data_IF_487761544599
#
_entry.id   IF_487761544599
#
_cell.length_a   1.000
_cell.length_b   1.000
_cell.length_c   1.000
_cell.angle_alpha   90.00
_cell.angle_beta   90.00
_cell.angle_gamma   90.00
#
_symmetry.space_group_name_H-M   'P 1'
#
loop_
_entity.id
_entity.type
_entity.pdbx_description
1 polymer ?
#
# COMPACT_ATOMS: atom_id res chain seq x y z
N UNK A 1 10.25 -1.16 -32.08
CA UNK A 1 10.19 -0.69 -31.22
C UNK A 1 9.64 -0.34 -30.33
N UNK A 2 8.04 -1.00 -30.38
CA UNK A 2 7.18 -0.53 -29.13
C UNK A 2 7.41 -2.26 -28.22
N UNK A 3 8.13 -3.45 -28.81
CA UNK A 3 8.48 -4.55 -27.68
C UNK A 3 9.44 -4.09 -27.02
N UNK A 4 10.51 -3.41 -27.34
CA UNK A 4 11.33 -2.96 -26.35
C UNK A 4 10.78 -1.86 -25.08
N UNK A 5 10.10 -0.96 -25.41
CA UNK A 5 9.44 -0.05 -24.56
C UNK A 5 8.84 -0.69 -23.42
N UNK A 6 7.92 -1.67 -23.59
CA UNK A 6 7.27 -2.17 -23.16
C UNK A 6 8.11 -3.28 -22.10
N UNK A 7 8.62 -3.84 -22.52
CA UNK A 7 9.63 -4.87 -21.85
C UNK A 7 10.94 -3.90 -20.65
N UNK A 8 10.84 -2.74 -21.34
CA UNK A 8 12.05 -1.79 -20.31
C UNK A 8 10.71 -1.12 -19.02
N UNK A 9 10.09 -0.44 -19.14
CA UNK A 9 8.78 -0.59 -18.22
C UNK A 9 8.58 -1.59 -17.50
N UNK A 10 8.46 -2.52 -18.06
CA UNK A 10 7.84 -3.97 -16.98
C UNK A 10 9.56 -4.25 -16.45
N UNK A 11 10.75 -4.59 -16.71
CA UNK A 11 12.38 -4.13 -16.52
C UNK A 11 12.14 -3.12 -15.03
N UNK A 12 11.78 -2.22 -15.53
CA UNK A 12 11.86 -0.76 -14.24
C UNK A 12 10.84 -0.87 -13.48
N UNK A 13 9.54 -1.55 -13.59
CA UNK A 13 8.69 -1.28 -12.41
C UNK A 13 8.84 -3.37 -11.73
N UNK A 14 9.79 -3.79 -12.20
CA UNK A 14 10.24 -5.28 -11.41
C UNK A 14 10.92 -4.73 -10.55
N UNK A 15 12.02 -3.57 -10.69
CA UNK A 15 13.15 -3.09 -10.02
C UNK A 15 12.52 -2.00 -8.97
N UNK A 16 11.31 -1.31 -9.21
CA UNK A 16 10.67 -0.71 -8.29
C UNK A 16 10.29 -1.47 -7.55
N UNK A 17 9.86 -3.01 -7.43
CA UNK A 17 9.44 -3.59 -6.49
C UNK A 17 10.09 -4.02 -5.53
N UNK A 18 11.68 -3.64 -6.01
CA UNK A 18 12.80 -4.69 -4.88
C UNK A 18 12.53 -3.65 -3.55
N UNK A 19 12.11 -2.68 -3.75
CA UNK A 19 12.43 -1.74 -2.81
C UNK A 19 11.27 -2.51 -0.95
N UNK A 20 9.83 -2.21 -1.56
CA UNK A 20 9.17 -2.85 -0.49
C UNK A 20 9.95 -4.66 -0.25
N UNK A 21 9.95 -5.10 -0.95
CA UNK A 21 10.13 -6.99 -0.87
C UNK A 21 10.94 -7.09 -0.20
N UNK A 22 12.40 -6.06 -0.25
CA UNK A 22 14.00 -6.14 0.58
C UNK A 22 13.55 -5.80 1.91
N UNK A 23 12.30 -4.91 2.30
CA UNK A 23 12.08 -4.56 3.86
C UNK A 23 10.75 -5.78 4.24
N UNK A 24 10.34 -6.58 3.49
CA UNK A 24 9.24 -7.16 3.81
C UNK A 24 9.94 -8.48 4.53
N UNK A 25 11.08 -9.00 3.82
CA UNK A 25 11.89 -10.39 3.53
C UNK A 25 12.56 -9.72 5.51
N UNK A 26 13.02 -8.89 5.71
CA UNK A 26 13.64 -8.60 6.99
C UNK A 26 12.30 -8.73 7.93
N UNK A 27 11.39 -7.96 7.54
CA UNK A 27 10.01 -8.01 8.89
C UNK A 27 9.20 -9.55 8.62
N UNK A 28 9.99 -10.14 7.62
CA UNK A 28 9.28 -11.29 7.89
C UNK A 28 9.71 -12.55 8.53
N UNK A 29 11.29 -11.88 8.61
CA UNK A 29 11.83 -12.65 9.86
C UNK A 29 11.84 -12.68 10.78
N UNK A 30 11.82 -11.04 11.43
CA UNK A 30 11.29 -10.56 12.55
C UNK A 30 10.36 -11.43 12.99
N UNK A 31 9.35 -11.67 12.22
CA UNK A 31 7.61 -11.46 12.64
C UNK A 31 7.76 -13.30 12.86
N UNK A 32 7.98 -14.16 12.18
CA UNK A 32 8.21 -15.55 12.22
C UNK A 32 9.17 -15.88 13.39
N UNK A 33 10.24 -15.32 13.50
CA UNK A 33 11.21 -15.98 15.00
C UNK A 33 10.62 -14.90 16.19
N UNK A 34 10.04 -13.65 15.85
CA UNK A 34 9.31 -13.32 17.31
C UNK A 34 8.35 -13.78 17.79
N UNK A 35 7.26 -13.90 16.74
CA UNK A 35 5.92 -14.76 16.93
C UNK A 35 6.12 -16.38 17.30
N UNK A 36 6.75 -16.81 17.47
CA UNK A 36 7.42 -18.68 17.42
C UNK A 36 8.25 -18.52 18.92
N UNK A 37 9.04 -17.54 19.20
CA UNK A 37 10.04 -17.20 20.43
C UNK A 37 8.46 -16.60 21.89
N UNK A 38 7.77 -15.78 20.95
CA UNK A 38 7.01 -15.13 22.19
C UNK A 38 5.67 -15.79 22.26
N UNK A 39 5.05 -16.88 21.72
CA UNK A 39 4.15 -18.03 22.10
C UNK A 39 3.96 -18.23 23.47
N UNK A 40 3.18 -18.63 23.60
CA UNK A 40 3.02 -19.25 25.39
C UNK A 40 3.09 -20.56 25.54
N UNK A 41 2.99 -21.40 24.46
CA UNK A 41 3.46 -22.69 23.86
C UNK A 41 5.25 -23.11 24.35
N UNK A 42 5.52 -21.83 23.57
CA UNK A 42 7.06 -21.94 23.65
C UNK A 42 7.63 -21.32 25.07
N UNK A 43 6.89 -20.59 25.88
CA UNK A 43 7.12 -20.09 27.39
C UNK A 43 6.86 -21.36 28.27
N UNK A 44 6.20 -22.46 28.04
CA UNK A 44 6.28 -23.53 28.49
C UNK A 44 7.13 -24.35 28.49
N UNK A 45 8.00 -24.37 27.21
CA UNK A 45 8.73 -25.47 27.06
C UNK A 45 10.15 -24.48 27.76
N UNK A 46 10.49 -23.60 27.28
CA UNK A 46 11.64 -22.89 27.90
C UNK A 46 11.47 -21.90 28.32
N UNK A 47 11.18 -21.59 30.71
CA UNK A 47 10.85 -20.70 31.31
C UNK A 47 11.42 -19.37 31.17
N UNK A 48 12.77 -19.04 30.61
CA UNK A 48 13.33 -18.26 30.72
C UNK A 48 12.68 -17.16 29.37
N UNK A 49 12.20 -17.66 28.43
CA UNK A 49 11.41 -17.05 27.86
C UNK A 49 9.58 -16.30 28.05
N UNK A 50 9.27 -17.20 29.60
CA UNK A 50 7.77 -16.45 30.11
C UNK A 50 8.43 -14.97 30.97
N UNK A 51 9.74 -15.00 31.36
CA UNK A 51 10.46 -13.63 32.28
C UNK A 51 9.81 -12.54 31.57
N UNK A 52 8.87 -11.15 31.98
CA UNK A 52 7.89 -10.22 31.46
C UNK A 52 8.83 -9.33 30.64
N UNK A 53 10.13 -9.08 30.94
CA UNK A 53 11.06 -8.25 30.55
C UNK A 53 11.18 -8.94 28.70
N UNK A 54 11.50 -10.35 28.86
CA UNK A 54 12.02 -10.89 27.38
C UNK A 54 10.58 -11.16 26.59
N UNK A 55 9.44 -11.73 27.14
CA UNK A 55 8.28 -11.54 26.42
C UNK A 55 7.96 -10.41 25.84
N UNK A 56 8.06 -8.77 26.53
CA UNK A 56 8.08 -7.85 26.04
C UNK A 56 8.90 -7.43 24.90
N UNK A 57 10.28 -7.93 25.26
CA UNK A 57 11.27 -7.63 24.13
C UNK A 57 10.75 -8.42 22.78
N UNK A 58 10.51 -9.42 23.19
CA UNK A 58 9.58 -10.66 22.01
C UNK A 58 8.62 -10.20 20.87
N UNK A 59 7.55 -9.30 21.85
CA UNK A 59 6.17 -9.02 21.55
C UNK A 59 7.04 -7.49 20.65
N UNK A 60 7.73 -6.60 21.20
CA UNK A 60 8.48 -5.35 20.41
C UNK A 60 8.79 -5.86 19.41
N UNK A 61 9.80 -7.09 19.00
CA UNK A 61 10.40 -7.60 17.63
C UNK A 61 9.20 -8.13 17.05
N UNK A 62 8.14 -8.82 17.53
CA UNK A 62 6.61 -8.75 16.83
C UNK A 62 6.18 -7.72 16.05
N UNK A 63 6.19 -6.52 16.99
CA UNK A 63 5.66 -5.68 16.08
C UNK A 63 6.43 -4.65 15.35
N UNK A 64 7.67 -4.51 15.43
CA UNK A 64 8.56 -4.34 14.06
C UNK A 64 8.66 -5.01 13.08
N UNK A 65 8.41 -6.30 13.39
CA UNK A 65 7.95 -7.60 12.28
C UNK A 65 6.98 -7.48 11.33
N UNK A 66 5.53 -6.27 12.04
CA UNK A 66 4.53 -6.27 11.14
C UNK A 66 4.66 -4.77 10.42
N UNK A 67 5.41 -4.34 11.17
CA UNK A 67 5.99 -2.65 9.92
C UNK A 67 5.24 -2.58 8.75
N UNK A 68 6.18 -3.55 8.07
CA UNK A 68 6.37 -3.52 6.37
C UNK A 68 4.84 -4.37 5.46
N UNK A 69 4.26 -4.96 6.26
CA UNK A 69 3.12 -5.86 5.83
C UNK A 69 1.71 -4.80 6.52
N UNK A 70 1.72 -3.94 7.27
CA UNK A 70 0.41 -3.41 7.53
C UNK A 70 1.02 -1.86 6.75
N UNK A 71 1.85 -1.62 6.30
CA UNK A 71 2.14 -0.75 5.75
C UNK A 71 2.57 -1.17 4.30
N UNK A 72 1.92 -1.95 3.72
CA UNK A 72 2.89 -2.47 2.35
C UNK A 72 2.33 -1.57 1.04
N UNK A 73 0.65 -1.07 1.06
CA UNK A 73 0.26 -0.35 -0.04
C UNK A 73 0.93 0.85 -0.14
N UNK A 74 1.16 1.66 0.85
CA UNK A 74 2.36 3.06 1.08
C UNK A 74 3.55 2.78 0.48
N UNK A 75 3.95 1.92 0.95
CA UNK A 75 5.54 1.67 0.58
C UNK A 75 5.39 1.14 -1.23
N UNK A 76 5.11 0.75 -2.10
CA UNK A 76 4.62 0.51 -2.70
C UNK A 76 4.23 1.14 -3.71
N UNK A 77 3.29 2.66 -3.27
CA UNK A 77 3.19 3.72 -4.22
C UNK A 77 4.04 4.87 -3.68
N UNK A 78 5.46 5.02 -2.84
CA UNK A 78 6.50 5.61 -3.13
C UNK A 78 7.24 5.09 -4.33
N UNK A 79 7.71 3.58 -3.73
CA UNK A 79 8.67 2.60 -4.22
C UNK A 79 8.27 2.90 -5.76
N UNK A 80 7.11 2.87 -6.23
CA UNK A 80 6.62 2.50 -7.71
C UNK A 80 7.24 3.92 -8.81
N UNK A 81 6.90 5.61 -8.62
CA UNK A 81 8.16 6.33 -8.99
C UNK A 81 9.31 6.62 -8.67
N UNK A 82 9.90 6.10 -7.66
CA UNK A 82 10.95 5.73 -7.31
C UNK A 82 11.52 4.76 -7.95
N UNK A 83 11.52 3.53 -8.84
CA UNK A 83 11.82 2.68 -10.05
C UNK A 83 11.68 2.91 -11.36
N UNK A 84 10.18 4.01 -11.51
CA UNK A 84 10.28 4.49 -12.63
C UNK A 84 10.83 5.67 -13.54
N UNK A 85 10.95 6.40 -12.34
CA UNK A 85 11.52 7.85 -12.64
C UNK A 85 13.15 7.64 -13.31
N UNK A 86 13.61 8.04 -14.02
CA UNK A 86 15.00 7.94 -14.28
C UNK A 86 15.83 8.89 -14.03
N UNK A 87 15.42 9.98 -14.00
CA UNK A 87 16.13 11.42 -13.11
C UNK A 87 16.74 11.35 -11.75
N UNK A 88 17.54 11.54 -10.90
CA UNK A 88 18.13 11.09 -9.73
C UNK A 88 17.16 12.07 -8.83
N UNK A 89 17.00 13.18 -8.80
CA UNK A 89 16.27 14.43 -8.82
C UNK A 89 14.68 14.04 -8.96
N UNK A 90 14.38 13.68 -9.51
CA UNK A 90 13.26 13.42 -10.16
C UNK A 90 12.27 12.20 -9.23
N UNK A 91 12.96 11.20 -9.20
CA UNK A 91 13.06 9.66 -8.39
C UNK A 91 12.62 10.33 -6.40
N UNK A 92 13.53 11.36 -6.40
CA UNK A 92 12.78 11.92 -5.03
C UNK A 92 11.83 12.88 -4.81
N UNK A 93 11.28 13.45 -5.86
CA UNK A 93 9.74 14.49 -5.70
C UNK A 93 8.87 13.22 -6.63
N UNK A 94 9.57 11.90 -7.25
CA UNK A 94 7.98 11.36 -7.47
C UNK A 94 7.68 10.32 -6.28
N UNK A 95 8.88 9.92 -5.68
CA UNK A 95 8.71 9.13 -4.35
C UNK A 95 7.79 9.71 -3.81
N UNK A 96 7.85 10.95 -2.68
CA UNK A 96 7.06 12.05 -2.21
C UNK A 96 5.99 12.19 -2.75
N UNK A 97 5.68 12.84 -3.56
CA UNK A 97 4.80 12.94 -4.89
C UNK A 97 3.67 11.36 -4.82
N UNK A 98 4.20 10.22 -4.53
CA UNK A 98 3.87 8.73 -4.70
C UNK A 98 3.00 8.86 -3.16
N UNK A 99 3.81 9.13 -1.98
CA UNK A 99 3.06 9.20 -0.25
C UNK A 99 2.12 10.15 -0.75
N UNK A 100 1.84 11.43 -0.97
CA UNK A 100 0.80 12.47 -1.31
C UNK A 100 0.02 11.81 -1.95
N UNK A 101 0.15 11.12 -3.33
CA UNK A 101 -1.00 10.91 -4.02
C UNK A 101 -1.78 9.61 -3.52
N UNK A 102 -1.24 8.78 -2.93
CA UNK A 102 -1.86 7.40 -1.81
C UNK A 102 -2.77 8.45 -0.98
N UNK A 103 -2.20 9.16 -0.09
CA UNK A 103 -2.68 10.22 0.97
C UNK A 103 -4.43 10.65 0.18
N UNK A 104 -3.85 11.23 -0.48
CA UNK A 104 -4.77 12.25 -1.31
C UNK A 104 -6.14 11.18 -2.05
N UNK A 105 -5.89 10.07 -2.22
CA UNK A 105 -7.09 9.05 -2.91
C UNK A 105 -7.68 8.38 -1.82
N UNK A 106 -7.24 8.50 -0.96
CA UNK A 106 -8.05 8.23 0.30
C UNK A 106 -8.97 9.49 1.16
N UNK A 107 -8.05 10.40 1.06
CA UNK A 107 -8.64 11.35 1.25
C UNK A 107 -9.66 12.02 0.68
N UNK A 108 -9.75 11.60 -0.85
CA UNK A 108 -11.26 11.36 -1.55
C UNK A 108 -12.01 10.89 -1.59
N UNK A 109 -11.66 9.58 -1.35
CA UNK A 109 -12.67 8.45 -0.77
C UNK A 109 -13.13 8.20 0.15
N UNK A 110 -12.59 8.67 1.56
CA UNK A 110 -12.83 9.40 2.52
C UNK A 110 -14.48 10.54 2.54
N UNK A 111 -13.90 11.38 2.01
CA UNK A 111 -14.83 12.76 1.83
C UNK A 111 -16.30 12.10 1.18
N UNK A 112 -16.03 11.59 0.26
CA UNK A 112 -17.35 10.43 -0.64
C UNK A 112 -17.88 9.74 0.74
N UNK A 113 -17.20 9.00 1.56
CA UNK A 113 -17.91 8.32 2.39
C UNK A 113 -18.66 8.88 3.19
N UNK A 114 -17.45 9.69 3.50
CA UNK A 114 -18.19 10.91 4.75
C UNK A 114 -19.73 11.28 4.21
N UNK A 115 -19.88 12.06 2.84
CA UNK A 115 -20.72 12.95 2.46
C UNK A 115 -21.88 12.07 2.86
N UNK A 116 -22.08 10.53 2.09
CA UNK A 116 -23.20 9.66 1.56
C UNK A 116 -23.26 8.74 3.19
N UNK A 117 -22.90 9.13 4.34
CA UNK A 117 -22.82 8.48 5.39
C UNK A 117 -22.67 6.44 5.57
N UNK A 118 -21.99 6.89 5.00
CA UNK A 118 -21.21 5.23 4.97
C UNK A 118 -19.75 4.57 5.16
N UNK A 119 -19.13 5.91 6.09
CA UNK A 119 -18.40 5.36 6.87
C UNK A 119 -19.31 4.72 8.02
N UNK A 120 -18.47 3.50 8.54
CA UNK A 120 -19.14 2.40 9.07
C UNK A 120 -17.97 2.45 10.81
N UNK A 121 -18.13 2.54 11.29
CA UNK A 121 -17.84 1.89 12.95
C UNK A 121 -16.59 1.00 13.43
N UNK A 122 -15.53 1.17 13.94
CA UNK A 122 -14.52 0.10 13.56
C UNK A 122 -14.44 -1.04 13.80
N UNK A 123 -15.62 -1.80 14.72
CA UNK A 123 -15.94 -3.23 14.56
C UNK A 123 -16.14 -3.60 13.33
N UNK A 124 -17.10 -3.18 12.77
CA UNK A 124 -17.81 -2.76 11.13
C UNK A 124 -17.04 -2.93 9.90
N UNK A 125 -15.94 -2.14 9.77
CA UNK A 125 -14.69 -1.59 8.97
C UNK A 125 -14.51 -2.92 8.26
N UNK A 126 -13.94 -3.86 8.52
CA UNK A 126 -13.61 -5.41 7.44
C UNK A 126 -14.70 -5.34 7.07
N UNK A 127 -16.23 -5.85 7.45
CA UNK A 127 -17.21 -6.63 7.19
C UNK A 127 -17.56 -5.55 5.32
N UNK A 128 -17.41 -4.11 5.99
CA UNK A 128 -17.36 -3.40 4.45
C UNK A 128 -16.66 -2.93 3.60
N UNK A 129 -15.07 -3.63 3.89
CA UNK A 129 -13.64 -3.54 3.06
C UNK A 129 -13.20 -2.27 3.53
N UNK A 130 -13.66 -1.33 4.45
CA UNK A 130 -13.23 -0.53 5.53
C UNK A 130 -12.09 -0.87 6.06
N UNK A 131 -11.09 0.05 6.12
CA UNK A 131 -10.23 0.37 7.05
C UNK A 131 -9.40 2.01 7.25
N UNK A 132 -8.34 2.23 8.58
CA UNK A 132 -7.54 3.09 9.20
C UNK A 132 -6.56 2.80 7.82
N UNK A 133 -6.19 3.91 6.69
CA UNK A 133 -4.63 4.12 6.24
C UNK A 133 -4.27 5.17 6.53
N UNK A 134 -3.21 5.32 7.28
CA UNK A 134 -1.99 6.51 7.44
C UNK A 134 -3.13 7.80 8.25
N UNK A 135 -4.41 7.17 9.14
CA UNK A 135 -5.23 7.89 10.03
C UNK A 135 -6.43 8.46 9.27
N UNK A 136 -6.86 8.02 7.90
CA UNK A 136 -8.13 8.22 7.17
C UNK A 136 -8.78 6.97 7.06
N UNK A 137 -9.65 6.91 7.68
CA UNK A 137 -10.90 5.73 7.25
C UNK A 137 -11.07 5.88 5.55
N UNK A 138 -10.65 4.56 5.09
CA UNK A 138 -11.15 4.53 3.66
C UNK A 138 -11.40 3.03 3.71
N UNK A 139 -11.95 2.74 2.14
CA UNK A 139 -11.82 1.35 1.32
C UNK A 139 -10.48 0.88 1.74
N UNK A 140 -10.21 -0.26 2.06
CA UNK A 140 -8.60 -1.24 2.02
C UNK A 140 -8.60 -1.71 0.56
N UNK A 141 -7.93 -1.08 0.20
CA UNK A 141 -7.26 -1.08 -1.14
C UNK A 141 -6.36 -1.85 -1.70
N UNK A 142 -5.60 -2.65 -0.43
CA UNK A 142 -4.14 -3.13 -0.22
C UNK A 142 -3.26 -2.83 -1.27
N UNK A 143 -2.46 -3.68 -1.20
CA UNK A 143 -1.37 -2.78 -2.63
C UNK A 143 -1.38 -2.70 -3.62
N UNK A 144 -2.58 -3.17 -4.20
CA UNK A 144 -3.21 -2.52 -5.86
C UNK A 144 -3.43 -1.29 -5.78
N UNK A 145 -4.22 -1.01 -4.69
CA UNK A 145 -4.45 0.91 -4.86
C UNK A 145 -2.96 1.57 -4.20
N UNK A 146 -2.33 0.67 -3.59
CA UNK A 146 -0.95 1.72 -3.43
C UNK A 146 0.06 1.60 -5.17
N UNK A 147 0.30 0.11 -5.67
CA UNK A 147 0.56 0.49 -6.94
C UNK A 147 -0.28 1.56 -7.97
N UNK A 148 -1.22 1.14 -8.02
CA UNK A 148 -2.18 2.25 -9.04
C UNK A 148 -1.80 3.71 -8.66
N UNK A 149 -1.90 3.84 -7.65
CA UNK A 149 -1.55 5.12 -6.76
C UNK A 149 0.05 5.83 -7.79
N UNK A 150 0.74 4.76 -7.06
CA UNK A 150 2.08 5.16 -7.89
C UNK A 150 2.40 4.84 -9.34
N UNK A 151 1.35 4.29 -9.79
CA UNK A 151 1.74 4.25 -10.89
C UNK A 151 1.08 5.75 -12.01
N UNK A 152 0.21 6.28 -11.68
CA UNK A 152 -0.32 7.30 -11.95
C UNK A 152 0.07 8.15 -11.59
N UNK A 153 1.28 8.60 -10.08
CA UNK A 153 2.04 9.38 -9.70
C UNK A 153 3.22 9.75 -11.14
N UNK A 154 3.65 8.31 -11.25
CA UNK A 154 4.69 8.35 -11.98
C UNK A 154 4.49 8.84 -13.71
N UNK A 155 3.37 8.36 -13.97
CA UNK A 155 2.39 9.02 -15.25
C UNK A 155 2.52 10.14 -15.33
N UNK A 156 1.81 10.44 -14.49
CA UNK A 156 1.90 12.78 -14.86
C UNK A 156 3.20 13.23 -14.67
N UNK A 157 3.66 12.65 -13.55
CA UNK A 157 5.34 13.20 -13.13
C UNK A 157 5.67 14.28 -14.46
N UNK A 158 6.16 13.72 -15.44
CA UNK A 158 6.71 14.22 -16.42
C UNK A 158 6.05 15.74 -17.06
N UNK A 159 4.49 15.39 -17.00
CA UNK A 159 4.37 16.34 -17.75
C UNK A 159 4.13 17.78 -16.41
N UNK A 160 3.79 17.30 -15.52
CA UNK A 160 3.45 18.36 -14.30
C UNK A 160 4.70 18.70 -13.99
N UNK A 161 6.29 17.96 -14.15
CA UNK A 161 7.38 19.13 -13.76
C UNK A 161 7.88 19.97 -14.87
N UNK A 162 7.17 20.05 -16.13
CA UNK A 162 7.55 20.64 -16.87
C UNK A 162 6.59 21.72 -17.84
N UNK A 163 5.70 21.82 -16.55
CA UNK A 163 4.30 22.88 -16.76
C UNK A 163 5.30 24.47 -16.15
N UNK A 164 4.73 25.31 -17.30
CA UNK A 164 5.61 26.34 -16.89
C UNK A 164 4.12 27.59 -16.30
N UNK A 165 4.93 27.66 -14.84
CA UNK A 165 3.34 28.81 -14.37
C UNK A 165 3.95 30.28 -13.86
N UNK A 166 3.04 31.19 -14.05
CA UNK A 166 3.28 32.26 -13.81
C UNK A 166 4.63 32.91 -13.10
N UNK A 167 5.65 33.71 -13.36
CA UNK A 167 7.30 34.38 -12.31
C UNK A 167 6.17 34.63 -10.92
N UNK A 168 5.43 35.11 -10.65
CA UNK A 168 4.97 34.99 -9.26
C UNK A 168 4.79 34.30 -8.74
N UNK A 169 4.47 32.63 -9.36
CA UNK A 169 4.17 31.38 -8.12
C UNK A 169 5.69 30.44 -8.86
N UNK A 170 6.78 31.54 -9.45
CA UNK A 170 7.97 30.54 -9.64
C UNK A 170 8.07 29.90 -8.76
N UNK A 171 8.23 30.01 -7.38
CA UNK A 171 8.84 29.11 -6.07
C UNK A 171 8.62 27.47 -6.52
N UNK A 172 7.01 27.33 -7.05
CA UNK A 172 6.41 26.37 -7.05
C UNK A 172 6.76 25.60 -8.48
N UNK A 173 7.36 25.88 -9.45
CA UNK A 173 8.05 25.19 -10.38
C UNK A 173 8.63 23.86 -10.26
N UNK A 174 8.74 23.03 -11.53
CA UNK A 174 9.37 22.32 -11.72
C UNK A 174 8.97 20.64 -10.80
N UNK A 175 9.84 20.35 -9.77
CA UNK A 175 9.88 19.25 -9.40
C UNK A 175 8.74 19.08 -8.06
N UNK A 176 8.62 21.09 -7.50
CA UNK A 176 7.78 21.22 -6.28
C UNK A 176 6.79 21.13 -6.72
N UNK A 177 6.40 21.63 -7.96
CA UNK A 177 5.14 21.66 -8.72
C UNK A 177 4.38 20.13 -8.54
N UNK A 178 4.81 18.90 -8.53
CA UNK A 178 4.13 17.78 -9.02
C UNK A 178 3.68 17.39 -7.65
N UNK A 179 3.83 17.19 -6.23
CA UNK A 179 3.15 17.29 -5.11
C UNK A 179 2.08 17.66 -5.24
N UNK A 180 1.83 18.84 -5.29
CA UNK A 180 0.88 19.43 -5.19
C UNK A 180 -0.30 19.49 -6.55
N UNK A 181 -0.42 19.29 -7.32
CA UNK A 181 -1.13 18.80 -8.75
C UNK A 181 -1.14 17.54 -8.02
N UNK A 182 -0.73 16.62 -7.76
CA UNK A 182 -0.40 15.37 -7.52
C UNK A 182 -1.84 15.58 -6.29
N UNK A 183 -1.22 16.11 -5.64
CA UNK A 183 -2.93 16.30 -4.19
C UNK A 183 -4.06 16.25 -4.64
N UNK A 184 -4.45 17.40 -5.74
CA UNK A 184 -5.58 17.54 -6.51
C UNK A 184 -6.14 16.68 -7.42
N UNK A 185 -5.28 15.66 -8.21
CA UNK A 185 -5.50 15.11 -9.46
C UNK A 185 -5.97 13.66 -8.49
N UNK A 186 -5.12 13.42 -7.39
CA UNK A 186 -5.51 12.35 -6.93
C UNK A 186 -6.56 12.09 -5.59
N UNK A 187 -6.83 13.00 -4.86
CA UNK A 187 -8.11 13.45 -4.30
C UNK A 187 -9.63 13.34 -5.33
N UNK A 188 -9.40 13.63 -6.48
CA UNK A 188 -10.44 13.80 -7.45
C UNK A 188 -10.52 12.38 -8.11
N UNK A 189 -9.28 11.67 -8.07
CA UNK A 189 -9.68 10.08 -8.20
C UNK A 189 -9.84 9.49 -7.43
N UNK A 190 -9.65 9.74 -5.71
CA UNK A 190 -10.50 8.84 -5.15
C UNK A 190 -11.54 9.39 -4.74
N UNK A 191 -12.55 10.42 -5.62
CA UNK A 191 -13.97 10.30 -6.00
C UNK A 191 -14.61 9.21 -6.48
N UNK A 192 -13.57 8.42 -7.15
CA UNK A 192 -13.74 7.41 -8.41
C UNK A 192 -13.88 5.70 -7.76
N UNK A 193 -12.97 5.82 -6.36
CA UNK A 193 -12.90 4.43 -6.28
C UNK A 193 -13.74 3.81 -5.69
N UNK A 194 -15.11 4.86 -5.21
CA UNK A 194 -16.49 4.07 -4.26
C UNK A 194 -17.07 3.70 -5.03
N UNK A 195 -17.19 3.46 -6.80
CA UNK A 195 -17.85 3.01 -7.86
C UNK A 195 -17.18 1.91 -8.16
N UNK A 196 -15.64 1.81 -8.21
CA UNK A 196 -15.18 1.22 -8.46
C UNK A 196 -14.91 -0.07 -7.48
N UNK A 197 -14.31 -0.19 -6.22
CA UNK A 197 -13.66 -0.75 -5.09
C UNK A 197 -14.67 -1.98 -4.83
N UNK A 198 -16.44 -1.46 -4.66
CA UNK A 198 -17.04 -2.62 -3.76
C UNK A 198 -17.39 -3.63 -4.69
N UNK A 199 -17.39 -3.69 -6.47
CA UNK A 199 -17.00 -4.87 -6.54
C UNK A 199 -15.99 -6.02 -6.56
N UNK A 200 -15.16 -5.13 -6.46
CA UNK A 200 -13.46 -5.79 -6.54
C UNK A 200 -13.68 -6.92 -5.17
N UNK A 201 -14.23 -5.67 -3.70
CA UNK A 201 -14.47 -6.50 -2.75
C UNK A 201 -15.48 -7.32 -2.36
N UNK A 202 -16.30 -7.56 -3.02
CA UNK A 202 -17.61 -8.37 -3.04
C UNK A 202 -16.98 -10.14 -3.93
N UNK A 203 -16.28 -9.59 -4.71
CA UNK A 203 -15.24 -10.73 -5.84
C UNK A 203 -14.73 -11.35 -4.76
N UNK A 204 -13.45 -9.90 -4.15
CA UNK A 204 -12.85 -11.28 -3.14
C UNK A 204 -13.87 -12.28 -1.66
N UNK A 205 -14.83 -11.43 -0.98
CA UNK A 205 -15.51 -12.38 -0.32
C UNK A 205 -16.36 -13.41 -0.85
N UNK A 206 -16.68 -13.32 -2.26
CA UNK A 206 -17.19 -13.94 -3.10
C UNK A 206 -16.30 -15.47 -3.00
N UNK A 207 -14.73 -15.13 -3.49
CA UNK A 207 -13.99 -16.38 -3.77
C UNK A 207 -13.71 -16.85 -2.00
N UNK A 208 -13.59 -16.15 -1.17
CA UNK A 208 -13.09 -16.57 0.15
C UNK A 208 -14.23 -17.39 1.02
N UNK A 209 -15.54 -17.08 0.54
CA UNK A 209 -16.34 -17.73 0.96
C UNK A 209 -16.57 -19.07 0.06
N UNK A 210 -16.28 -18.91 -0.80
CA UNK A 210 -15.98 -20.50 -1.66
C UNK A 210 -14.99 -21.04 -1.67
N UNK A 211 -14.29 -20.97 -1.30
CA UNK A 211 -12.88 -21.03 -0.85
C UNK A 211 -12.99 -22.27 0.69
N UNK A 212 -13.95 -21.61 1.82
CA UNK A 212 -14.20 -21.62 3.26
C UNK A 212 -15.19 -23.35 3.29
N UNK A 213 -16.21 -23.20 1.90
CA UNK A 213 -17.35 -23.60 1.99
C UNK A 213 -16.94 -25.26 1.20
N UNK A 214 -15.61 -25.05 0.02
CA UNK A 214 -15.52 -26.03 -0.74
C UNK A 214 -14.30 -26.90 -0.39
N UNK A 215 -14.19 -26.88 0.96
CA UNK A 215 -13.52 -27.96 1.78
C UNK A 215 -12.17 -28.20 1.23
N UNK A 216 -11.70 -29.76 1.36
CA UNK A 216 -10.24 -29.86 0.24
C UNK A 216 -10.10 -28.97 -1.16
N UNK A 217 -10.70 -29.24 -1.84
CA UNK A 217 -10.94 -28.53 -3.07
C UNK A 217 -10.41 -27.04 -3.11
N UNK A 218 -11.31 -26.56 -2.41
CA UNK A 218 -10.98 -25.04 -1.83
C UNK A 218 -9.62 -24.58 -1.15
N UNK A 219 -9.07 -25.33 -0.39
CA UNK A 219 -7.78 -24.92 -0.20
C UNK A 219 -6.63 -25.65 -0.94
N UNK A 220 -7.19 -26.43 -1.99
CA UNK A 220 -5.96 -27.02 -3.12
C UNK A 220 -5.74 -25.74 -3.41
N UNK A 221 -6.97 -25.05 -4.04
CA UNK A 221 -6.94 -23.70 -5.29
C UNK A 221 -6.44 -22.50 -4.30
N UNK A 222 -6.31 -22.44 -2.84
CA UNK A 222 -6.09 -21.39 -2.03
C UNK A 222 -4.21 -21.45 -2.24
N UNK A 223 -3.62 -22.68 -2.28
CA UNK A 223 -2.35 -23.28 -1.70
C UNK A 223 -1.98 -23.04 -3.22
N UNK A 224 -2.61 -23.01 -4.47
CA UNK A 224 -2.38 -22.92 -5.63
C UNK A 224 -1.86 -21.16 -6.37
N UNK A 225 -2.94 -20.43 -5.81
CA UNK A 225 -3.24 -18.54 -5.40
C UNK A 225 -2.36 -18.35 -5.19
N UNK A 226 -1.59 -18.82 -3.88
CA UNK A 226 -0.90 -18.04 -3.16
C UNK A 226 0.56 -18.18 -3.42
N UNK A 227 0.79 -18.89 -4.25
CA UNK A 227 2.50 -19.12 -5.30
C UNK A 227 2.71 -18.61 -6.43
#
# INVERSE_FOLDING_TARGET
MKQKKAWSFFQSLGKAFMYPIALLSVCGMMLGLGSGLASDDMAKLIPFLAIPIIKTILDFIVSLGLFAFVNLPVLFAIAIPLGLLKDKEDKAYGAFSGLIGFMAMHLGTNFYLKQHDLLVVADQMSTHGQTIILGIQSYNTSVLGGIVAGLLVASMYKKIVNLRIPESLGFYSGPRLVPIITLIVMSGFGLIIPFIWPPFFNLFMLIGHWISTSGPVGYFFYAVAER
#
